data_IF_218751672622
#
_entry.id   IF_218751672622
#
_cell.length_a   1.000
_cell.length_b   1.000
_cell.length_c   1.000
_cell.angle_alpha   90.00
_cell.angle_beta   90.00
_cell.angle_gamma   90.00
#
_symmetry.space_group_name_H-M   'P 1'
#
loop_
_entity.id
_entity.type
_entity.pdbx_description
1 polymer ?
#
# COMPACT_ATOMS: atom_id res chain seq x y z
N UNK A 1 -26.09 -38.14 29.67
CA UNK A 1 -24.52 -37.16 28.67
C UNK A 1 -24.62 -37.68 27.47
N UNK A 2 -24.54 -38.67 27.16
CA UNK A 2 -24.80 -38.87 25.40
C UNK A 2 -25.79 -38.24 24.85
N UNK A 3 -27.46 -37.85 25.22
CA UNK A 3 -28.04 -37.87 24.35
C UNK A 3 -28.00 -36.51 24.59
N UNK A 4 -27.43 -35.48 25.34
CA UNK A 4 -27.04 -34.13 25.35
C UNK A 4 -26.17 -33.94 24.40
N UNK A 5 -25.15 -34.60 24.41
CA UNK A 5 -24.15 -34.37 22.84
C UNK A 5 -24.61 -34.22 21.98
N UNK A 6 -25.49 -35.49 21.81
CA UNK A 6 -25.73 -35.73 20.42
C UNK A 6 -27.19 -34.18 20.00
N UNK A 7 -28.21 -33.99 21.01
CA UNK A 7 -28.47 -32.62 20.47
C UNK A 7 -27.93 -31.52 20.60
N UNK A 8 -26.57 -31.24 21.08
CA UNK A 8 -25.74 -30.26 20.74
C UNK A 8 -24.99 -30.41 19.74
N UNK A 9 -24.95 -31.51 18.83
CA UNK A 9 -24.30 -32.08 17.98
C UNK A 9 -25.39 -31.91 16.14
N UNK A 10 -26.39 -31.83 16.82
CA UNK A 10 -27.66 -31.87 15.71
C UNK A 10 -28.00 -30.16 15.95
N UNK A 11 -27.78 -29.21 16.99
CA UNK A 11 -28.16 -28.13 16.99
C UNK A 11 -27.04 -26.91 16.17
N UNK A 12 -25.88 -27.35 16.29
CA UNK A 12 -24.84 -27.03 15.89
C UNK A 12 -24.74 -27.47 13.85
N UNK A 13 -25.10 -28.62 13.63
CA UNK A 13 -25.23 -28.94 12.20
C UNK A 13 -26.27 -27.93 11.16
N UNK A 14 -27.18 -27.75 12.30
CA UNK A 14 -28.48 -26.69 11.77
C UNK A 14 -28.70 -25.33 10.94
N UNK A 15 -27.45 -25.03 11.73
CA UNK A 15 -27.22 -23.52 11.02
C UNK A 15 -25.85 -23.52 10.17
N UNK A 16 -25.66 -24.26 9.49
CA UNK A 16 -24.89 -24.04 8.43
C UNK A 16 -25.55 -24.30 6.91
N UNK A 17 -27.14 -23.57 6.76
CA UNK A 17 -27.40 -22.89 5.79
C UNK A 17 -26.48 -21.37 5.45
N UNK A 18 -25.27 -21.87 4.61
CA UNK A 18 -24.74 -20.81 4.09
C UNK A 18 -26.21 -20.71 3.15
N UNK A 19 -26.22 -19.47 3.09
CA UNK A 19 -26.98 -18.69 2.12
C UNK A 19 -26.24 -18.90 0.40
N UNK A 20 -25.77 -19.47 0.01
CA UNK A 20 -25.71 -19.86 -1.03
C UNK A 20 -27.25 -19.73 -1.80
N UNK A 21 -27.40 -18.15 -1.88
CA UNK A 21 -27.94 -18.18 -3.15
C UNK A 21 -27.61 -18.69 -4.30
N UNK A 22 -28.34 -19.70 -5.52
CA UNK A 22 -28.02 -19.81 -6.45
C UNK A 22 -27.38 -19.12 -7.19
N UNK A 23 -25.92 -18.55 -7.64
CA UNK A 23 -25.86 -17.29 -8.32
C UNK A 23 -25.74 -17.98 -9.92
N UNK A 24 -27.05 -18.64 -10.29
CA UNK A 24 -27.88 -18.69 -11.54
C UNK A 24 -28.59 -17.82 -12.15
N UNK A 25 -27.49 -16.95 -13.14
CA UNK A 25 -27.65 -15.95 -14.00
C UNK A 25 -27.32 -14.52 -13.04
N UNK A 26 -26.48 -14.28 -11.94
CA UNK A 26 -25.17 -12.71 -12.40
C UNK A 26 -24.62 -13.18 -13.45
N UNK A 27 -24.86 -11.58 -14.44
CA UNK A 27 -24.49 -11.49 -16.35
C UNK A 27 -22.91 -12.30 -15.15
N UNK A 28 -22.58 -13.23 -16.27
CA UNK A 28 -21.35 -13.45 -16.37
C UNK A 28 -20.04 -12.83 -16.05
N UNK A 29 -20.60 -11.31 -16.86
CA UNK A 29 -19.47 -10.47 -17.64
C UNK A 29 -19.14 -9.77 -16.27
N UNK A 30 -20.43 -9.19 -15.58
CA UNK A 30 -20.07 -8.16 -14.21
C UNK A 30 -19.53 -8.80 -13.17
N UNK A 31 -19.84 -10.18 -13.19
CA UNK A 31 -18.97 -10.88 -12.00
C UNK A 31 -17.49 -11.27 -12.34
N UNK A 32 -17.32 -11.45 -13.85
CA UNK A 32 -15.89 -11.43 -14.00
C UNK A 32 -14.77 -9.82 -14.25
N UNK A 33 -15.45 -9.33 -14.70
CA UNK A 33 -15.35 -7.69 -14.58
C UNK A 33 -14.69 -7.15 -13.10
N UNK A 34 -15.66 -7.82 -12.04
CA UNK A 34 -15.41 -6.70 -10.91
C UNK A 34 -14.68 -8.11 -10.06
N UNK A 35 -14.63 -9.42 -10.69
CA UNK A 35 -13.58 -10.40 -9.77
C UNK A 35 -12.36 -10.96 -10.45
N UNK A 36 -12.19 -11.10 -11.73
CA UNK A 36 -11.10 -11.27 -12.37
C UNK A 36 -10.14 -11.72 -12.19
N UNK A 37 -9.68 -12.96 -11.88
CA UNK A 37 -8.69 -13.97 -11.84
C UNK A 37 -7.93 -12.99 -10.50
N UNK A 38 -8.46 -12.95 -9.23
CA UNK A 38 -7.66 -12.88 -7.53
C UNK A 38 -6.22 -13.54 -7.74
N UNK A 39 -5.96 -14.71 -8.33
CA UNK A 39 -4.63 -15.32 -8.37
C UNK A 39 -3.80 -14.83 -8.64
N UNK A 40 -3.84 -14.01 -10.24
CA UNK A 40 -2.95 -13.56 -11.07
C UNK A 40 -2.64 -11.64 -10.84
N UNK A 41 -3.66 -11.43 -9.33
CA UNK A 41 -2.60 -10.13 -8.99
C UNK A 41 -1.74 -10.16 -7.74
N UNK A 42 -1.11 -10.85 -7.43
CA UNK A 42 0.33 -11.13 -6.66
C UNK A 42 1.25 -10.42 -7.17
N UNK A 43 1.41 -9.55 -7.23
CA UNK A 43 2.71 -8.43 -8.14
C UNK A 43 2.43 -7.83 -8.84
N UNK A 44 0.72 -7.62 -8.66
CA UNK A 44 0.09 -6.63 -10.32
C UNK A 44 0.78 -5.35 -9.41
N UNK A 45 1.14 -4.67 -10.65
CA UNK A 45 1.01 -2.68 -11.03
C UNK A 45 -0.30 -2.55 -9.95
N UNK A 46 -0.48 -1.78 -8.88
CA UNK A 46 -1.26 -1.57 -7.94
C UNK A 46 -1.86 0.01 -8.43
N UNK A 47 -1.95 1.12 -9.53
CA UNK A 47 -2.76 1.45 -10.75
C UNK A 47 -4.19 0.30 -11.41
N UNK A 48 -3.60 -0.96 -11.30
CA UNK A 48 -4.03 -1.83 -12.42
C UNK A 48 -5.14 -2.50 -11.80
N UNK A 49 -4.95 -2.27 -10.21
CA UNK A 49 -5.96 -2.78 -9.42
C UNK A 49 -7.15 -2.03 -9.01
N UNK A 50 -6.50 -0.83 -9.07
CA UNK A 50 -7.27 0.41 -9.00
C UNK A 50 -8.02 0.90 -9.92
N UNK A 51 -7.62 0.63 -11.55
CA UNK A 51 -8.06 0.71 -12.48
C UNK A 51 -9.14 -0.49 -12.75
N UNK A 52 -9.07 -1.63 -12.38
CA UNK A 52 -10.10 -2.76 -11.97
C UNK A 52 -11.33 -2.62 -11.61
N UNK A 53 -10.66 -1.67 -10.28
CA UNK A 53 -12.18 -0.81 -9.84
C UNK A 53 -12.91 -0.22 -9.72
N UNK A 54 -12.45 0.98 -10.82
CA UNK A 54 -13.40 2.17 -11.49
C UNK A 54 -13.67 1.28 -12.27
N UNK A 55 -13.28 0.58 -13.27
CA UNK A 55 -13.91 -0.30 -14.16
C UNK A 55 -15.02 -1.51 -13.67
N UNK A 56 -15.31 -1.97 -12.35
CA UNK A 56 -16.09 -2.48 -11.80
C UNK A 56 -17.01 -1.43 -11.46
N UNK A 57 -17.05 -0.37 -10.78
CA UNK A 57 -17.85 0.19 -10.48
C UNK A 57 -18.40 0.84 -11.89
N UNK A 58 -18.09 1.26 -12.83
CA UNK A 58 -18.86 1.57 -14.40
C UNK A 58 -19.48 0.88 -14.70
N UNK A 59 -19.25 -0.53 -14.74
CA UNK A 59 -20.11 -1.38 -14.93
C UNK A 59 -21.29 -2.02 -14.06
N UNK A 60 -21.30 -1.64 -12.65
CA UNK A 60 -22.31 -1.76 -11.66
C UNK A 60 -23.03 -0.56 -11.44
N UNK A 61 -22.86 0.82 -12.21
CA UNK A 61 -23.59 1.62 -12.78
C UNK A 61 -24.79 1.71 -13.67
N UNK A 62 -24.53 1.06 -14.53
CA UNK A 62 -24.87 0.27 -16.19
C UNK A 62 -26.12 -0.94 -15.28
N UNK A 63 -25.69 -1.88 -14.34
CA UNK A 63 -26.00 -3.35 -13.92
C UNK A 63 -27.51 -2.88 -13.43
N UNK A 64 -28.54 -3.34 -13.84
CA UNK A 64 -29.68 -3.12 -13.10
C UNK A 64 -30.12 -4.08 -12.58
N UNK A 65 -30.04 -5.49 -12.24
CA UNK A 65 -30.25 -6.49 -11.64
C UNK A 65 -30.36 -6.36 -9.82
N UNK A 66 -31.48 -7.30 -9.28
CA UNK A 66 -31.78 -7.36 -8.00
C UNK A 66 -31.01 -7.13 -7.00
N UNK A 67 -29.83 -7.90 -7.37
CA UNK A 67 -28.41 -8.19 -6.34
C UNK A 67 -27.83 -6.86 -6.51
N UNK A 68 -28.03 -5.75 -7.86
CA UNK A 68 -27.00 -4.37 -7.45
C UNK A 68 -26.42 -4.15 -6.16
N UNK A 69 -27.24 -4.01 -5.09
CA UNK A 69 -26.93 -3.59 -3.96
C UNK A 69 -25.78 -4.15 -3.15
N UNK A 70 -25.45 -5.43 -3.50
CA UNK A 70 -24.73 -6.80 -2.82
C UNK A 70 -23.50 -6.66 -3.74
N UNK A 71 -23.82 -6.56 -4.60
CA UNK A 71 -22.71 -6.62 -5.53
C UNK A 71 -21.20 -4.98 -5.22
N UNK A 72 -22.29 -3.83 -5.15
CA UNK A 72 -21.43 -2.60 -4.54
C UNK A 72 -20.85 -2.80 -3.05
N UNK A 73 -21.88 -3.47 -2.12
CA UNK A 73 -21.09 -3.98 -0.75
C UNK A 73 -19.95 -4.78 -1.10
N UNK A 74 -19.67 -5.67 -1.87
CA UNK A 74 -18.55 -6.70 -2.35
C UNK A 74 -17.25 -5.63 -2.87
N UNK A 75 -17.66 -5.12 -3.79
CA UNK A 75 -16.63 -4.08 -4.26
C UNK A 75 -16.10 -3.16 -3.27
N UNK A 76 -17.20 -3.06 -2.23
CA UNK A 76 -16.27 -1.79 -1.32
C UNK A 76 -15.72 -3.01 -0.30
N UNK A 77 -15.82 -3.45 0.10
CA UNK A 77 -14.95 -4.53 0.95
C UNK A 77 -13.71 -4.54 0.62
N UNK A 78 -13.83 -5.13 -1.13
CA UNK A 78 -12.31 -5.43 -1.80
C UNK A 78 -11.60 -4.20 -1.68
N UNK A 79 -12.19 -3.08 -1.72
CA UNK A 79 -11.62 -1.46 -2.17
C UNK A 79 -10.98 -1.46 -0.09
N UNK A 80 -11.71 -1.63 0.65
CA UNK A 80 -11.36 -1.74 1.91
C UNK A 80 -10.48 -2.18 2.62
N UNK A 81 -10.35 -3.52 1.84
CA UNK A 81 -9.50 -4.43 2.57
C UNK A 81 -7.92 -4.65 1.90
N UNK A 82 -8.15 -3.66 0.61
CA UNK A 82 -6.72 -3.08 -0.58
C UNK A 82 -6.27 -1.85 0.97
N UNK A 83 -6.68 -1.28 1.43
CA UNK A 83 -6.49 -0.11 2.08
C UNK A 83 -4.82 -0.30 2.93
N UNK A 84 -4.57 -1.46 3.78
CA UNK A 84 -3.68 -1.47 4.85
C UNK A 84 -2.39 -1.57 4.25
N UNK A 85 -2.39 -2.21 2.21
CA UNK A 85 -1.44 -2.83 1.45
C UNK A 85 -1.06 -1.66 0.85
N UNK A 86 -2.32 -0.63 0.56
CA UNK A 86 -2.07 0.53 0.24
C UNK A 86 -0.96 1.64 0.92
N UNK A 87 -1.43 1.98 1.95
CA UNK A 87 -0.64 2.71 3.10
C UNK A 87 0.72 1.70 3.40
N UNK A 88 0.89 0.67 3.76
CA UNK A 88 2.61 0.16 3.18
C UNK A 88 2.88 0.53 2.19
N UNK A 89 2.78 0.39 1.04
CA UNK A 89 2.85 0.57 -0.24
C UNK A 89 3.47 2.40 -0.67
N UNK A 90 2.55 3.47 0.07
CA UNK A 90 2.99 4.80 0.41
C UNK A 90 4.14 5.15 1.55
N UNK A 91 4.22 4.43 2.71
CA UNK A 91 4.85 4.21 3.70
C UNK A 91 6.48 3.97 3.08
N UNK A 92 6.01 3.06 2.34
CA UNK A 92 7.77 2.34 1.63
C UNK A 92 7.84 3.25 0.40
N UNK A 93 7.29 4.31 0.06
CA UNK A 93 7.31 5.60 -1.00
C UNK A 93 7.40 4.36 -2.28
N UNK A 94 6.69 3.46 -3.16
CA UNK A 94 6.66 2.95 -3.66
C UNK A 94 5.53 3.37 -4.47
N UNK A 95 4.72 4.16 -3.71
CA UNK A 95 3.66 4.84 -4.52
C UNK A 95 3.14 6.35 -3.95
N UNK A 96 2.65 7.10 -5.19
CA UNK A 96 2.27 8.58 -4.39
C UNK A 96 1.13 8.59 -3.88
N UNK A 97 0.78 9.94 -2.68
CA UNK A 97 -0.32 9.94 -2.47
C UNK A 97 -1.50 10.15 -3.17
N UNK A 98 -1.61 10.06 -4.33
CA UNK A 98 -2.64 10.75 -5.85
C UNK A 98 -3.42 9.07 -5.78
N UNK A 99 -2.51 8.17 -5.65
CA UNK A 99 -2.94 6.68 -5.69
C UNK A 99 -4.25 5.96 -4.52
N UNK A 100 -3.49 6.75 -3.54
CA UNK A 100 -4.28 6.95 -2.47
C UNK A 100 -5.72 7.18 -2.38
N UNK A 101 -5.61 9.01 -2.59
CA UNK A 101 -7.11 10.02 -2.92
C UNK A 101 -7.51 8.77 -4.24
N UNK A 102 -7.11 8.70 -5.22
CA UNK A 102 -7.86 7.51 -6.12
C UNK A 102 -8.55 6.50 -5.50
N UNK A 103 -8.15 5.59 -4.60
CA UNK A 103 -8.71 4.89 -3.96
C UNK A 103 -10.08 4.97 -3.14
N UNK A 104 -9.48 6.11 -2.05
CA UNK A 104 -10.47 6.98 -1.09
C UNK A 104 -11.79 7.19 -2.53
N UNK A 105 -11.51 8.32 -3.20
CA UNK A 105 -12.54 8.73 -4.08
C UNK A 105 -12.91 7.40 -4.88
N UNK A 106 -13.26 6.30 -5.36
CA UNK A 106 -13.44 5.45 -5.68
C UNK A 106 -14.69 4.51 -4.56
N UNK A 107 -13.92 4.47 -3.36
CA UNK A 107 -14.65 4.34 -2.19
C UNK A 107 -15.58 4.92 -2.03
N UNK A 108 -15.83 6.05 -2.04
CA UNK A 108 -16.68 7.03 -1.59
C UNK A 108 -17.58 6.86 -2.40
N UNK A 109 -17.38 7.11 -3.72
CA UNK A 109 -18.19 6.79 -4.95
C UNK A 109 -19.51 5.25 -4.61
N UNK A 110 -18.84 4.65 -4.45
CA UNK A 110 -19.21 2.96 -3.98
C UNK A 110 -20.12 3.15 -2.91
N UNK A 111 -19.64 3.76 -1.59
CA UNK A 111 -20.66 4.30 -0.73
C UNK A 111 -22.07 4.81 -1.00
N UNK A 112 -21.70 5.98 -1.98
CA UNK A 112 -22.54 7.29 -2.01
C UNK A 112 -24.11 6.05 -3.18
N UNK A 113 -23.46 5.51 -4.03
CA UNK A 113 -24.36 4.44 -4.80
C UNK A 113 -24.76 3.46 -4.38
N UNK A 114 -24.25 2.82 -3.10
CA UNK A 114 -24.25 1.05 -2.76
C UNK A 114 -25.69 1.42 -1.56
N UNK A 115 -26.53 2.59 -1.60
CA UNK A 115 -27.75 3.06 -0.86
C UNK A 115 -27.81 1.85 0.44
N UNK A 116 -27.43 2.22 1.73
CA UNK A 116 -27.96 1.94 2.76
C UNK A 116 -28.10 0.17 3.09
N UNK A 117 -27.11 -0.65 3.08
CA UNK A 117 -26.98 -1.82 3.59
C UNK A 117 -26.29 -0.96 4.67
N UNK A 118 -26.31 -1.83 5.92
CA UNK A 118 -25.65 -0.91 6.66
C UNK A 118 -24.26 -2.23 6.83
N UNK A 119 -23.06 -1.60 6.78
CA UNK A 119 -21.95 -2.58 6.94
C UNK A 119 -21.95 -3.79 8.08
N UNK A 120 -21.53 -4.83 7.09
CA UNK A 120 -21.42 -5.98 7.76
C UNK A 120 -20.48 -5.91 9.11
N UNK A 121 -21.09 -7.00 9.71
CA UNK A 121 -20.68 -6.91 11.40
C UNK A 121 -18.92 -7.66 11.21
N UNK A 122 -18.74 -8.10 10.37
CA UNK A 122 -17.31 -9.04 10.07
C UNK A 122 -16.62 -8.86 8.62
N UNK A 123 -16.58 -7.59 8.72
CA UNK A 123 -15.20 -6.81 7.36
C UNK A 123 -13.89 -7.79 7.78
N UNK A 124 -13.65 -7.59 9.20
CA UNK A 124 -12.17 -8.15 9.47
C UNK A 124 -12.06 -9.82 8.82
N UNK A 125 -13.10 -10.69 9.35
CA UNK A 125 -13.00 -11.81 8.29
C UNK A 125 -12.75 -12.17 7.27
N UNK A 126 -13.98 -11.41 6.64
CA UNK A 126 -13.52 -10.93 4.91
C UNK A 126 -12.33 -10.29 4.58
N UNK A 127 -11.86 -9.55 5.28
CA UNK A 127 -10.04 -9.01 4.90
C UNK A 127 -8.98 -10.00 5.60
N UNK A 128 -9.38 -11.23 6.03
CA UNK A 128 -8.46 -11.89 6.61
C UNK A 128 -7.74 -12.72 5.57
N UNK A 129 -8.37 -13.62 4.75
CA UNK A 129 -7.75 -14.34 3.59
C UNK A 129 -6.96 -13.39 2.96
N UNK A 130 -7.40 -12.31 2.61
CA UNK A 130 -6.78 -11.22 1.71
C UNK A 130 -5.33 -10.73 2.40
N UNK A 131 -5.27 -10.06 3.77
CA UNK A 131 -3.94 -10.41 4.89
C UNK A 131 -3.04 -11.43 4.77
N UNK A 132 -3.60 -12.34 4.81
CA UNK A 132 -2.53 -13.95 5.22
C UNK A 132 -1.92 -13.78 3.98
N UNK A 133 -2.62 -13.70 2.56
CA UNK A 133 -1.90 -13.69 1.47
C UNK A 133 -0.92 -12.77 0.89
N UNK A 134 -0.93 -11.72 1.29
CA UNK A 134 -0.09 -10.37 1.53
C UNK A 134 1.11 -10.35 2.80
N UNK A 135 0.79 -11.10 3.47
CA UNK A 135 1.78 -11.23 4.68
C UNK A 135 3.45 -11.96 3.98
N UNK A 136 2.79 -12.42 3.20
CA UNK A 136 3.86 -13.51 2.75
C UNK A 136 4.61 -13.10 1.67
N UNK A 137 4.24 -11.77 1.05
CA UNK A 137 4.99 -10.79 0.36
C UNK A 137 5.87 -9.57 1.06
N UNK A 138 6.90 -10.07 1.02
CA UNK A 138 7.47 -8.74 2.06
C UNK A 138 7.93 -7.55 1.05
N UNK A 139 6.99 -6.03 1.55
CA UNK A 139 7.33 -5.46 0.78
C UNK A 139 8.10 -4.72 0.22
N UNK A 140 8.86 -4.92 -0.89
CA UNK A 140 10.15 -4.45 -1.36
C UNK A 140 10.32 -2.91 -1.40
N UNK A 141 10.82 -2.41 -0.04
CA UNK A 141 11.32 -0.64 0.09
C UNK A 141 12.76 -0.31 -0.82
N UNK A 142 12.62 0.36 -1.31
CA UNK A 142 13.70 0.69 -1.97
C UNK A 142 14.26 1.93 -1.27
N UNK A 143 16.08 2.06 -1.36
CA UNK A 143 16.83 2.70 -0.42
C UNK A 143 16.17 4.42 -0.96
N UNK A 144 16.42 5.24 -0.55
CA UNK A 144 17.16 6.64 -0.98
C UNK A 144 18.24 7.11 -1.76
N UNK A 145 18.13 7.62 -2.85
CA UNK A 145 19.05 7.86 -3.90
C UNK A 145 19.98 8.75 -2.81
N UNK A 146 21.13 9.01 -2.33
CA UNK A 146 22.42 9.72 -1.79
C UNK A 146 23.14 9.69 -3.15
N UNK A 147 22.90 11.06 -3.97
CA UNK A 147 24.07 12.11 -5.00
C UNK A 147 25.89 11.60 -3.94
N UNK A 148 26.40 11.21 -4.87
CA UNK A 148 27.86 11.44 -4.47
C UNK A 148 28.34 13.03 -5.18
N UNK A 149 27.81 13.75 -5.64
CA UNK A 149 27.78 15.22 -6.49
C UNK A 149 28.47 16.25 -4.98
N UNK A 150 29.99 16.59 -5.04
CA UNK A 150 29.96 17.20 -4.38
C UNK A 150 29.22 18.90 -4.32
N UNK A 151 29.33 19.13 -4.99
CA UNK A 151 28.24 20.62 -4.85
C UNK A 151 26.57 20.72 -4.34
N UNK A 152 26.26 19.36 -4.30
CA UNK A 152 24.96 19.08 -4.19
C UNK A 152 25.29 19.18 -2.53
N UNK A 153 26.63 18.21 -1.98
CA UNK A 153 26.51 17.64 -0.09
C UNK A 153 26.90 19.56 0.21
N UNK A 154 27.33 20.44 -0.85
CA UNK A 154 27.78 21.71 0.03
C UNK A 154 26.56 22.42 0.37
N UNK A 155 25.63 22.59 -0.99
CA UNK A 155 24.42 23.10 -0.79
C UNK A 155 23.71 22.81 0.01
N UNK A 156 23.39 21.31 0.27
CA UNK A 156 22.82 20.91 1.75
C UNK A 156 23.43 21.34 2.98
N UNK A 157 24.94 21.74 3.07
CA UNK A 157 25.71 22.42 4.41
C UNK A 157 24.88 23.54 4.42
N UNK A 158 25.37 24.07 3.60
CA UNK A 158 25.12 26.04 3.21
C UNK A 158 23.04 26.13 3.98
N UNK A 159 22.16 25.01 4.11
CA UNK A 159 20.97 25.13 3.51
C UNK A 159 20.68 24.61 5.28
N UNK A 160 21.56 23.65 5.83
CA UNK A 160 21.39 22.96 7.13
C UNK A 160 21.82 24.67 8.19
N UNK A 161 23.19 25.65 7.52
CA UNK A 161 23.79 26.53 7.92
C UNK A 161 22.93 27.70 8.49
N UNK A 162 22.02 27.87 7.76
CA UNK A 162 21.24 28.81 7.87
C UNK A 162 19.75 28.48 9.18
N UNK A 163 19.65 27.27 9.61
CA UNK A 163 18.91 26.51 10.44
C UNK A 163 19.95 26.46 11.88
N UNK A 164 20.91 26.50 12.16
CA UNK A 164 22.15 26.40 13.03
C UNK A 164 21.57 27.82 13.82
N UNK A 165 21.43 28.29 14.89
CA UNK A 165 21.07 29.18 15.64
C UNK A 165 22.54 29.57 16.68
N UNK A 166 23.45 28.15 16.56
CA UNK A 166 24.51 28.37 17.51
C UNK A 166 25.47 27.49 16.33
N UNK A 167 26.71 28.47 15.82
CA UNK A 167 27.41 27.47 14.80
C UNK A 167 28.56 26.64 15.41
N UNK A 168 28.66 26.53 16.75
CA UNK A 168 29.97 26.00 17.48
C UNK A 168 29.27 24.51 18.13
N UNK A 169 27.26 24.30 17.97
CA UNK A 169 26.85 23.06 18.20
C UNK A 169 26.64 21.81 16.81
N UNK A 170 27.73 21.57 17.10
CA UNK A 170 27.53 20.63 15.47
C UNK A 170 26.42 19.10 15.65
N UNK A 171 25.21 19.55 16.36
CA UNK A 171 24.21 18.76 17.17
C UNK A 171 23.03 18.83 15.82
N UNK A 172 22.51 17.60 14.81
CA UNK A 172 21.06 17.64 14.37
C UNK A 172 20.22 17.55 15.22
N UNK A 173 18.90 18.51 14.97
CA UNK A 173 17.69 18.20 16.18
C UNK A 173 17.32 16.95 15.58
N UNK A 174 16.93 16.12 16.24
CA UNK A 174 15.77 14.94 15.77
C UNK A 174 14.88 15.58 15.32
N UNK A 175 13.54 15.22 14.60
CA UNK A 175 12.38 15.74 14.35
C UNK A 175 11.30 15.21 15.42
N UNK A 176 10.51 15.94 15.51
CA UNK A 176 9.44 15.64 17.10
C UNK A 176 7.78 15.32 16.27
N UNK A 177 7.16 14.54 17.16
CA UNK A 177 5.77 14.64 17.26
C UNK A 177 5.15 15.99 18.14
N UNK A 178 3.76 16.42 17.77
CA UNK A 178 3.12 17.27 18.93
C UNK A 178 2.68 16.26 20.20
N UNK A 179 2.71 15.12 19.67
CA UNK A 179 2.16 13.77 20.78
C UNK A 179 2.82 12.59 20.00
N UNK A 180 2.95 11.30 21.24
CA UNK A 180 3.19 9.84 20.54
C UNK A 180 2.15 9.20 20.53
N UNK A 181 0.96 9.62 20.92
CA UNK A 181 -0.12 8.84 21.14
C UNK A 181 -0.97 8.64 20.12
N UNK A 182 -1.53 10.14 19.80
CA UNK A 182 -2.21 10.80 18.91
C UNK A 182 -1.64 12.06 17.79
N UNK A 183 -0.50 11.51 16.92
CA UNK A 183 0.14 12.78 16.34
C UNK A 183 -0.84 13.65 15.37
N UNK A 184 -0.81 14.81 15.86
CA UNK A 184 -1.26 15.55 14.22
C UNK A 184 -0.55 16.33 13.48
N UNK A 185 0.77 16.75 14.56
CA UNK A 185 2.03 17.84 13.64
C UNK A 185 3.55 16.78 13.56
N UNK A 186 3.96 17.24 12.75
CA UNK A 186 5.35 16.80 12.68
C UNK A 186 6.26 17.86 12.94
N UNK A 187 7.39 18.18 13.48
CA UNK A 187 7.88 18.82 13.63
C UNK A 187 9.55 18.84 12.63
N UNK A 188 9.77 19.28 11.61
CA UNK A 188 10.82 18.99 10.92
C UNK A 188 12.30 19.89 10.52
N UNK A 189 13.46 20.04 11.35
CA UNK A 189 13.94 21.07 11.65
C UNK A 189 14.52 21.33 10.14
N UNK A 190 13.93 22.35 9.07
CA UNK A 190 14.32 22.30 8.21
C UNK A 190 13.87 24.12 7.77
N UNK A 191 13.39 24.21 8.13
CA UNK A 191 13.16 26.27 8.28
C UNK A 191 12.49 26.92 9.20
N UNK A 192 12.24 28.01 9.26
CA UNK A 192 11.22 28.90 10.18
C UNK A 192 9.66 28.23 10.42
N UNK A 193 9.13 27.97 9.50
CA UNK A 193 7.79 26.77 9.76
C UNK A 193 8.42 25.40 9.62
N UNK A 194 8.83 24.89 10.68
CA UNK A 194 9.15 23.26 10.45
C UNK A 194 7.70 22.23 11.25
N UNK A 195 6.31 23.10 11.09
CA UNK A 195 5.69 22.35 11.69
C UNK A 195 4.72 22.08 10.69
N UNK A 196 4.73 20.66 10.22
CA UNK A 196 4.09 20.19 9.27
C UNK A 196 2.90 19.51 9.82
N UNK A 197 1.66 19.75 9.34
CA UNK A 197 0.13 19.05 9.84
C UNK A 197 0.53 17.53 9.00
N UNK A 198 0.14 16.62 9.79
CA UNK A 198 0.06 14.97 9.71
C UNK A 198 -0.59 14.42 8.40
N UNK A 199 -1.66 14.98 8.30
CA UNK A 199 -2.94 15.12 7.33
C UNK A 199 -2.95 15.57 6.22
N UNK A 200 -1.56 16.71 5.90
CA UNK A 200 -1.61 17.53 4.71
C UNK A 200 -0.95 16.77 3.80
N UNK A 201 -0.60 16.29 2.81
CA UNK A 201 -0.30 14.83 1.75
C UNK A 201 1.05 15.61 1.15
N UNK A 202 0.72 17.14 1.43
CA UNK A 202 2.36 17.58 1.25
C UNK A 202 3.20 17.61 2.09
N UNK A 203 3.14 17.38 3.29
CA UNK A 203 3.99 16.77 4.87
C UNK A 203 4.38 15.63 3.98
N UNK A 204 4.28 14.76 2.98
CA UNK A 204 4.65 13.33 2.57
C UNK A 204 6.11 13.16 2.38
N UNK A 205 6.71 14.22 1.86
CA UNK A 205 8.22 14.31 1.83
C UNK A 205 9.04 15.00 2.16
N UNK A 206 8.25 15.99 3.70
CA UNK A 206 9.41 16.48 4.58
C UNK A 206 10.77 15.85 5.44
N UNK A 207 9.86 14.68 5.94
CA UNK A 207 11.33 13.68 6.82
C UNK A 207 12.25 13.53 5.96
N UNK A 208 11.67 12.88 4.56
CA UNK A 208 12.61 12.39 3.68
C UNK A 208 13.45 13.20 3.40
N UNK A 209 13.63 14.45 2.95
CA UNK A 209 14.04 15.46 2.00
C UNK A 209 15.25 15.90 3.77
N UNK A 210 14.21 16.26 4.39
CA UNK A 210 15.15 16.89 5.78
C UNK A 210 16.54 15.43 5.96
N UNK A 211 16.37 14.11 6.03
CA UNK A 211 17.38 12.97 6.05
C UNK A 211 18.25 13.26 5.10
N UNK A 212 17.81 13.30 3.97
CA UNK A 212 18.74 13.21 2.46
C UNK A 212 19.64 14.76 2.81
N UNK A 213 19.06 16.33 3.19
CA UNK A 213 19.96 16.92 3.59
C UNK A 213 21.04 16.57 4.07
N UNK A 214 20.45 16.33 5.53
CA UNK A 214 21.44 15.87 6.96
C UNK A 214 22.60 14.87 6.34
N UNK A 215 21.97 14.22 5.53
CA UNK A 215 23.05 13.13 5.87
C UNK A 215 24.27 13.35 4.01
N UNK A 216 23.73 14.59 3.24
CA UNK A 216 24.57 14.77 2.31
C UNK A 216 25.45 15.63 3.00
N UNK A 217 24.85 16.48 3.59
CA UNK A 217 25.93 17.19 4.36
C UNK A 217 26.67 16.95 5.14
N UNK A 218 26.78 15.95 6.25
CA UNK A 218 27.22 15.05 7.08
C UNK A 218 28.40 14.48 5.98
N UNK A 219 28.50 13.66 5.45
CA UNK A 219 28.58 13.16 4.34
C UNK A 219 29.98 13.63 3.32
N UNK A 220 29.88 15.25 3.34
CA UNK A 220 30.76 15.64 2.89
C UNK A 220 32.34 15.85 3.16
N UNK A 221 32.57 15.51 4.80
CA UNK A 221 34.04 15.27 5.08
C UNK A 221 33.98 13.86 5.79
N UNK A 222 34.86 13.24 5.54
CA UNK A 222 35.27 12.05 6.17
C UNK A 222 35.50 11.76 7.31
N UNK A 223 35.80 13.10 8.13
CA UNK A 223 36.07 12.99 9.31
C UNK A 223 34.77 12.80 10.13
N UNK A 224 33.59 13.00 9.76
CA UNK A 224 32.38 13.46 10.06
C UNK A 224 31.76 12.05 10.67
N UNK A 225 32.17 10.87 10.01
CA UNK A 225 31.68 9.73 9.83
C UNK A 225 30.79 9.09 11.91
N UNK A 226 31.90 9.67 12.49
CA UNK A 226 30.96 9.78 14.05
C UNK A 226 29.42 10.49 13.76
N UNK A 227 29.49 11.42 13.45
CA UNK A 227 28.25 12.42 13.65
C UNK A 227 26.80 11.69 12.32
N UNK A 228 27.53 10.99 11.34
CA UNK A 228 26.52 10.46 10.54
C UNK A 228 26.02 8.95 11.38
N UNK A 229 26.95 8.11 12.06
CA UNK A 229 26.65 7.17 12.91
C UNK A 229 25.55 7.71 13.97
N UNK A 230 25.74 8.60 14.66
CA UNK A 230 25.44 9.44 15.96
C UNK A 230 23.71 9.91 15.84
N UNK A 231 23.57 10.65 14.47
CA UNK A 231 22.35 10.88 14.06
C UNK A 231 21.69 9.69 13.35
N UNK A 232 22.09 9.20 13.00
CA UNK A 232 21.21 7.75 12.62
C UNK A 232 20.54 7.14 13.16
N UNK A 233 21.26 6.67 14.29
CA UNK A 233 21.31 6.18 16.01
C UNK A 233 19.87 7.17 16.33
N UNK A 234 20.37 8.33 16.22
CA UNK A 234 19.23 8.80 17.37
C UNK A 234 17.68 9.01 16.47
N UNK A 235 18.01 9.08 14.72
CA UNK A 235 16.64 9.24 14.15
C UNK A 235 16.14 7.57 13.80
N UNK A 236 16.66 6.96 13.80
CA UNK A 236 16.08 5.48 13.86
C UNK A 236 15.47 4.78 15.07
N UNK A 237 15.77 5.31 16.67
CA UNK A 237 15.44 5.14 18.06
C UNK A 237 14.45 5.85 17.97
N UNK A 238 14.43 7.42 17.16
CA UNK A 238 12.94 8.05 16.91
C UNK A 238 11.96 7.70 16.13
N UNK A 239 12.21 7.18 14.48
CA UNK A 239 11.50 6.22 13.89
C UNK A 239 10.57 4.98 14.30
N UNK A 240 11.50 4.18 15.30
CA UNK A 240 11.16 3.10 15.58
C UNK A 240 10.12 3.51 16.70
N UNK A 241 10.38 4.14 17.65
CA UNK A 241 9.38 4.52 18.89
C UNK A 241 8.56 5.25 18.67
N UNK A 242 8.96 6.40 17.81
CA UNK A 242 7.55 6.96 17.30
C UNK A 242 6.72 7.47 16.54
N UNK A 243 7.30 6.76 15.26
CA UNK A 243 6.43 6.90 14.30
C UNK A 243 6.11 5.52 13.86
N UNK A 244 6.49 4.34 14.00
CA UNK A 244 6.30 2.83 13.43
C UNK A 244 5.43 2.00 14.47
N UNK A 245 4.63 2.65 15.36
CA UNK A 245 3.58 2.35 16.02
C UNK A 245 2.57 3.14 15.55
N UNK A 246 2.16 3.87 14.77
CA UNK A 246 1.03 4.43 14.22
C UNK A 246 1.00 4.21 12.67
N UNK A 247 2.31 3.58 11.96
CA UNK A 247 2.09 2.90 10.91
C UNK A 247 1.74 1.27 10.34
N UNK A 248 1.12 1.10 11.84
CA UNK A 248 0.93 -0.53 12.07
C UNK A 248 -0.43 -0.29 12.07
N UNK A 249 -1.39 0.60 12.53
CA UNK A 249 -2.46 1.33 12.60
C UNK A 249 -2.99 0.56 11.02
N UNK A 250 -3.75 0.01 10.79
CA UNK A 250 -4.33 -0.15 9.34
C UNK A 250 -5.48 0.89 8.82
N UNK A 251 -6.03 1.11 10.04
CA UNK A 251 -7.31 2.23 10.01
C UNK A 251 -6.96 3.12 9.81
N UNK A 252 -5.85 4.39 9.79
CA UNK A 252 -5.45 5.77 9.86
C UNK A 252 -4.18 6.09 9.02
N UNK A 253 -3.90 6.24 7.61
CA UNK A 253 -3.37 7.03 7.31
C UNK A 253 -2.85 8.44 7.63
N UNK A 254 -1.26 8.74 7.81
CA UNK A 254 -0.91 9.00 7.98
C UNK A 254 0.00 9.66 7.10
N UNK A 255 -0.58 10.77 5.96
CA UNK A 255 0.30 11.58 5.04
C UNK A 255 1.52 12.04 5.16
N UNK A 256 1.64 12.57 6.27
CA UNK A 256 3.26 12.88 7.00
C UNK A 256 4.44 11.89 6.77
N UNK A 257 4.23 10.88 7.09
CA UNK A 257 4.86 9.81 7.00
C UNK A 257 5.24 9.00 5.81
N UNK A 258 5.00 9.57 4.64
CA UNK A 258 5.13 8.96 3.50
C UNK A 258 6.94 8.75 2.84
N UNK A 259 7.20 7.77 2.57
CA UNK A 259 8.62 7.13 2.45
C UNK A 259 9.41 6.90 3.85
N UNK A 260 8.45 6.94 4.59
CA UNK A 260 9.69 6.79 5.83
C UNK A 260 10.33 5.35 6.03
N UNK A 261 10.28 4.40 5.42
CA UNK A 261 10.39 3.24 5.51
C UNK A 261 11.88 3.00 4.64
N UNK A 262 12.15 4.10 3.45
CA UNK A 262 13.13 4.37 2.12
C UNK A 262 14.02 4.84 3.85
N UNK A 263 14.14 5.67 4.35
CA UNK A 263 15.17 5.86 5.39
C UNK A 263 16.00 5.11 6.15
N UNK A 264 14.64 4.15 6.31
CA UNK A 264 15.52 2.66 7.23
C UNK A 264 15.73 1.69 6.85
N UNK A 265 15.76 1.90 5.53
CA UNK A 265 16.26 0.78 4.20
C UNK A 265 17.51 1.43 3.77
N UNK A 266 17.78 2.99 3.72
CA UNK A 266 18.79 3.39 3.35
C UNK A 266 20.10 3.36 4.83
N UNK A 267 19.60 3.05 5.71
CA UNK A 267 20.40 3.39 7.01
C UNK A 267 20.78 2.12 7.55
N UNK A 268 20.06 0.89 6.51
CA UNK A 268 20.23 -0.37 6.99
C UNK A 268 21.07 -0.73 5.36
N UNK A 269 21.05 -0.69 4.31
CA UNK A 269 21.81 -0.72 2.84
C UNK A 269 23.60 -0.26 3.31
N UNK A 270 24.01 1.04 3.97
CA UNK A 270 24.76 1.44 4.91
C UNK A 270 25.43 1.03 5.66
N UNK A 271 25.21 0.15 6.38
CA UNK A 271 25.34 -0.41 7.52
C UNK A 271 25.76 1.14 8.38
N UNK A 272 24.64 1.78 9.04
CA UNK A 272 24.57 2.99 9.68
C UNK A 272 23.71 2.72 11.39
N UNK A 273 23.33 1.50 11.21
CA UNK A 273 22.78 1.01 12.41
C UNK A 273 23.25 -0.04 13.01
N UNK A 274 23.80 -0.04 14.60
CA UNK A 274 24.38 -0.91 14.90
C UNK A 274 23.64 -2.50 14.65
N UNK A 275 24.96 -3.51 14.74
CA UNK A 275 23.99 -4.49 14.27
C UNK A 275 23.04 -5.29 15.19
N UNK A 276 23.20 -5.27 16.64
CA UNK A 276 22.98 -5.72 17.28
C UNK A 276 20.91 -5.15 17.69
N UNK A 277 20.54 -5.05 16.80
CA UNK A 277 18.57 -4.84 17.06
C UNK A 277 18.09 -5.71 15.76
N UNK A 278 18.52 -6.04 14.50
CA UNK A 278 17.98 -6.24 13.10
C UNK A 278 17.63 -7.13 12.92
N UNK A 279 17.73 -8.54 13.75
CA UNK A 279 17.29 -9.80 13.71
C UNK A 279 15.67 -10.09 13.87
N UNK A 280 15.40 -9.65 14.34
CA UNK A 280 14.31 -10.02 15.17
C UNK A 280 13.28 -8.70 14.79
N UNK A 281 12.93 -8.40 14.01
CA UNK A 281 11.70 -7.39 13.34
C UNK A 281 11.40 -8.43 12.57
N UNK A 282 10.81 -9.83 12.64
CA UNK A 282 10.21 -10.61 12.79
C UNK A 282 8.93 -10.96 13.08
N UNK A 283 7.68 -10.66 12.73
CA UNK A 283 6.78 -10.85 13.73
C UNK A 283 5.98 -10.55 14.76
N UNK A 284 4.94 -10.75 14.95
CA UNK A 284 3.96 -10.25 16.67
C UNK A 284 4.47 -11.08 17.62
N UNK A 285 5.07 -11.64 18.78
CA UNK A 285 5.47 -12.48 19.24
C UNK A 285 3.76 -13.69 19.61
N UNK A 286 4.46 -14.95 19.25
CA UNK A 286 3.61 -16.56 19.08
C UNK A 286 3.47 -16.22 21.01
N UNK A 287 2.74 -15.94 21.49
CA UNK A 287 2.52 -16.28 23.01
C UNK A 287 2.14 -17.74 23.25
N UNK A 288 3.78 -17.96 23.21
CA UNK A 288 3.79 -19.38 23.80
C UNK A 288 4.63 -19.11 25.22
N UNK A 289 4.08 -18.79 26.36
CA UNK A 289 3.86 -19.07 27.53
C UNK A 289 5.06 -19.59 27.97
N UNK A 290 6.45 -19.83 28.89
CA UNK A 290 6.87 -19.96 29.53
C UNK A 290 7.19 -20.69 31.00
N UNK A 291 7.48 -21.32 31.27
CA UNK A 291 7.97 -22.45 32.71
C UNK A 291 6.70 -23.12 33.04
N UNK A 292 6.85 -24.23 33.23
CA UNK A 292 6.33 -25.06 34.61
C UNK A 292 7.02 -26.59 34.77
N UNK A 293 8.36 -26.88 35.23
CA UNK A 293 9.19 -27.65 35.58
C UNK A 293 8.29 -28.43 36.21
N UNK A 294 7.07 -29.19 35.89
CA UNK A 294 6.71 -30.17 36.47
C UNK A 294 6.90 -31.80 36.07
N UNK A 295 7.12 -32.50 37.30
CA UNK A 295 8.03 -34.40 37.51
C UNK A 295 7.09 -34.67 36.17
N UNK A 296 7.83 -35.53 35.37
CA UNK A 296 7.32 -36.52 33.91
C UNK A 296 6.82 -37.27 34.57
N UNK A 297 5.52 -37.50 34.46
CA UNK A 297 4.96 -38.70 34.59
C UNK A 297 5.02 -39.47 33.19
N UNK A 298 5.65 -40.68 33.25
CA UNK A 298 6.28 -41.30 31.37
C UNK A 298 5.06 -41.21 30.51
N UNK A 299 5.35 -40.33 29.94
CA UNK A 299 4.14 -40.12 28.37
C UNK A 299 3.78 -41.24 27.89
N UNK A 300 4.56 -43.02 27.71
CA UNK A 300 4.96 -44.14 27.24
C UNK A 300 2.82 -44.72 27.78
N UNK A 301 2.33 -44.35 28.83
CA UNK A 301 1.10 -44.97 29.39
C UNK A 301 -0.03 -44.74 29.14
N UNK A 302 -0.28 -42.94 28.93
CA UNK A 302 -0.99 -42.04 27.93
C UNK A 302 -1.70 -42.31 26.65
N UNK A 303 -0.37 -43.34 25.76
CA UNK A 303 -0.39 -43.49 24.17
C UNK A 303 -1.27 -44.77 23.98
N UNK A 304 -1.11 -45.55 25.15
CA UNK A 304 -1.60 -47.00 25.44
C UNK A 304 -3.32 -46.85 25.35
N UNK A 305 -3.22 -45.76 26.61
CA UNK A 305 -5.24 -45.69 26.46
C UNK A 305 -5.62 -44.84 25.65
N UNK A 306 -5.31 -44.16 25.13
CA UNK A 306 -5.79 -43.30 24.18
C UNK A 306 -5.62 -43.49 22.55
N UNK A 307 -4.84 -44.55 22.24
CA UNK A 307 -5.04 -45.13 20.69
C UNK A 307 -6.15 -45.88 20.62
N UNK A 308 -6.72 -46.54 21.69
CA UNK A 308 -7.94 -47.63 21.30
C UNK A 308 -9.08 -46.55 21.15
N UNK A 309 -9.04 -45.51 21.80
CA UNK A 309 -10.45 -44.75 21.55
C UNK A 309 -10.35 -43.62 20.58
N UNK A 310 -8.80 -43.20 20.15
CA UNK A 310 -9.04 -42.49 18.85
C UNK A 310 -9.80 -43.33 17.70
N UNK A 311 -9.06 -44.31 17.35
CA UNK A 311 -9.00 -45.47 16.33
C UNK A 311 -10.67 -45.27 16.65
N UNK A 312 -11.22 -45.55 17.29
CA UNK A 312 -12.79 -45.99 17.52
C UNK A 312 -13.14 -44.65 17.14
N UNK A 313 -13.20 -43.26 17.18
CA UNK A 313 -13.59 -42.21 17.09
C UNK A 313 -13.23 -41.66 15.39
N UNK A 314 -12.39 -42.51 14.80
CA UNK A 314 -12.14 -41.97 13.37
C UNK A 314 -12.84 -43.01 12.74
N UNK A 315 -13.08 -44.21 13.39
CA UNK A 315 -14.08 -45.20 12.28
C UNK A 315 -15.18 -45.01 12.79
N UNK A 316 -15.84 -44.72 13.72
CA UNK A 316 -17.63 -43.68 13.93
C UNK A 316 -17.43 -42.37 12.65
N UNK A 317 -16.38 -41.59 12.95
CA UNK A 317 -16.60 -40.89 11.60
C UNK A 317 -16.62 -40.96 10.35
N UNK A 318 -15.92 -41.71 9.81
CA UNK A 318 -15.94 -43.23 8.50
C UNK A 318 -16.89 -43.38 7.91
N UNK A 319 -18.16 -44.01 9.39
CA UNK A 319 -18.85 -44.40 9.20
C UNK A 319 -19.84 -43.39 9.13
N UNK A 320 -19.97 -42.25 9.98
CA UNK A 320 -20.84 -41.44 9.45
C UNK A 320 -21.05 -40.91 8.06
N UNK A 321 -19.77 -40.64 7.70
CA UNK A 321 -19.33 -40.09 6.50
C UNK A 321 -19.99 -40.83 4.87
N UNK A 322 -19.54 -42.61 5.40
CA UNK A 322 -19.95 -42.94 4.83
C UNK A 322 -21.43 -43.49 4.42
N UNK A 323 -22.12 -43.36 5.30
CA UNK A 323 -23.73 -42.86 5.81
C UNK A 323 -24.19 -41.91 4.83
N UNK A 324 -23.45 -40.87 5.20
CA UNK A 324 -24.03 -39.14 3.93
C UNK A 324 -23.83 -39.76 2.60
N UNK A 325 -22.61 -40.14 2.88
CA UNK A 325 -22.08 -40.65 0.88
C UNK A 325 -23.13 -41.34 0.58
N UNK A 326 -23.75 -42.57 0.93
CA UNK A 326 -24.94 -42.98 0.70
C UNK A 326 -25.96 -42.73 0.57
N UNK A 327 -26.37 -42.10 1.27
CA UNK A 327 -27.92 -40.93 1.06
C UNK A 327 -27.42 -40.13 0.45
N UNK A 328 -26.81 -39.37 -0.36
CA UNK A 328 -26.21 -38.33 -1.32
C UNK A 328 -26.49 -38.80 -2.61
N UNK A 329 -25.89 -40.29 -2.68
CA UNK A 329 -25.76 -40.96 -4.35
C UNK A 329 -27.35 -41.24 -4.52
N UNK A 330 -27.83 -42.18 -3.37
CA UNK A 330 -29.51 -42.10 -3.16
C UNK A 330 -30.00 -40.80 -3.55
N UNK A 331 -29.89 -39.98 -3.26
CA UNK A 331 -31.03 -38.42 -3.37
C UNK A 331 -30.21 -38.18 -5.38
N UNK A 332 -28.95 -38.37 -5.53
CA UNK A 332 -28.61 -38.01 -6.71
C UNK A 332 -29.17 -39.06 -7.65
N UNK A 333 -29.37 -40.25 -7.96
CA UNK A 333 -29.83 -41.28 -8.16
C UNK A 333 -31.16 -40.73 -8.86
N UNK A 334 -32.10 -40.05 -7.71
CA UNK A 334 -33.51 -40.24 -7.80
C UNK A 334 -33.65 -38.87 -8.53
N UNK A 335 -32.83 -38.06 -8.25
CA UNK A 335 -33.47 -36.73 -9.40
C UNK A 335 -32.22 -36.41 -10.88
N UNK A 336 -31.53 -37.60 -10.56
CA UNK A 336 -30.89 -37.57 -12.52
C UNK A 336 -31.38 -38.46 -13.29
N UNK A 337 -32.19 -39.52 -12.38
CA UNK A 337 -32.77 -40.52 -13.64
C UNK A 337 -34.34 -39.94 -13.73
N UNK A 338 -34.52 -39.11 -14.30
CA UNK A 338 -36.26 -38.75 -14.59
C UNK A 338 -36.61 -40.15 -15.88
N UNK A 339 -37.24 -40.87 -15.25
CA UNK A 339 -38.07 -41.90 -16.01
C UNK A 339 -37.68 -41.47 -18.11
N UNK A 340 -37.55 -42.01 -18.48
CA UNK A 340 -37.25 -41.34 -20.31
C UNK A 340 -38.36 -41.41 -20.45
N UNK A 341 -38.61 -40.35 -21.58
CA UNK A 341 -39.76 -39.90 -22.40
C UNK A 341 -39.28 -40.58 -23.55
N UNK A 342 -40.28 -41.48 -24.07
CA UNK A 342 -40.21 -42.16 -25.15
C UNK A 342 -39.38 -41.22 -26.43
N UNK A 343 -38.16 -42.07 -27.23
CA UNK A 343 -37.59 -41.31 -28.27
C UNK A 343 -39.20 -40.74 -29.26
N UNK A 344 -39.58 -39.57 -29.63
CA UNK A 344 -40.52 -39.43 -31.02
C UNK A 344 -40.21 -38.09 -30.93
N UNK A 345 -39.81 -37.35 -30.34
CA UNK A 345 -40.23 -35.38 -30.76
C UNK A 345 -39.25 -34.82 -30.08
N UNK A 346 -38.03 -35.31 -30.71
CA UNK A 346 -36.48 -33.68 -30.93
C UNK A 346 -35.73 -34.02 -31.84
N UNK A 347 -37.09 -33.46 -33.01
CA UNK A 347 -35.90 -33.20 -34.32
C UNK A 347 -36.62 -31.75 -34.60
N UNK A 348 -36.38 -30.46 -33.64
CA UNK A 348 -36.39 -29.34 -34.56
C UNK A 348 -35.94 -28.61 -33.45
N UNK A 349 -35.10 -27.88 -34.08
CA UNK A 349 -34.65 -26.30 -33.19
C UNK A 349 -32.32 -26.95 -33.53
N UNK A 350 -31.81 -26.56 -34.34
CA UNK A 350 -30.85 -26.30 -34.47
C UNK A 350 -30.52 -25.96 -36.07
N UNK A 351 -30.83 -24.78 -36.30
CA UNK A 351 -30.36 -24.48 -37.90
C UNK A 351 -30.05 -23.23 -36.95
N UNK A 352 -28.61 -23.33 -37.33
CA UNK A 352 -27.19 -21.85 -36.87
C UNK A 352 -27.00 -21.63 -38.26
N UNK A 353 -27.74 -20.20 -38.84
CA UNK A 353 -27.62 -19.67 -39.78
C UNK A 353 -26.34 -18.48 -39.87
N UNK A 354 -25.19 -19.68 -40.28
CA UNK A 354 -23.65 -18.68 -40.50
C UNK A 354 -23.59 -17.64 -41.54
N UNK A 355 -23.90 -16.49 -41.09
CA UNK A 355 -23.76 -15.20 -41.70
C UNK A 355 -22.61 -14.81 -41.61
N UNK A 356 -21.72 -15.50 -42.57
CA UNK A 356 -20.11 -14.85 -42.99
C UNK A 356 -20.46 -13.16 -43.61
N UNK A 357 -20.18 -12.03 -43.10
CA UNK A 357 -19.83 -10.62 -43.85
C UNK A 357 -18.01 -10.56 -43.45
N UNK A 358 -17.62 -10.92 -44.52
CA UNK A 358 -16.21 -10.47 -45.23
C UNK A 358 -16.55 -9.19 -44.99
N UNK A 359 -14.93 -8.27 -44.27
CA UNK A 359 -14.46 -7.07 -44.69
C UNK A 359 -12.95 -7.21 -45.02
N UNK A 360 -13.30 -6.64 -46.51
CA UNK A 360 -11.56 -6.64 -46.78
C UNK A 360 -10.95 -4.96 -46.56
N UNK A 361 -9.93 -5.36 -46.69
CA UNK A 361 -9.01 -4.16 -46.71
C UNK A 361 -8.97 -3.36 -47.71
N UNK A 362 -9.08 -2.34 -46.87
CA UNK A 362 -8.36 -1.17 -47.76
C UNK A 362 -7.55 0.03 -47.42
N UNK A 363 -6.20 -0.05 -47.82
CA UNK A 363 -5.22 0.65 -47.60
C UNK A 363 -5.48 2.02 -48.02
N UNK A 364 -5.09 2.81 -47.19
CA UNK A 364 -4.64 4.14 -47.62
C UNK A 364 -3.78 5.37 -46.32
N UNK A 365 -2.69 5.45 -47.04
CA UNK A 365 -1.52 6.24 -46.54
C UNK A 365 -1.59 7.37 -46.13
N UNK A 366 -0.61 7.92 -45.87
CA UNK A 366 -0.12 9.48 -45.96
C UNK A 366 -0.88 10.41 -44.54
N UNK A 367 -0.50 10.34 -43.21
CA UNK A 367 0.20 11.82 -43.35
C UNK A 367 1.19 11.85 -41.66
N UNK A 368 2.69 12.20 -41.57
CA UNK A 368 3.00 13.25 -40.46
C UNK A 368 2.54 13.67 -39.43
N UNK A 369 2.27 13.42 -38.23
CA UNK A 369 3.14 14.26 -37.29
C UNK A 369 3.32 14.13 -36.12
N UNK A 370 4.86 13.80 -35.70
CA UNK A 370 5.37 14.07 -35.23
C UNK A 370 5.27 14.54 -33.08
N UNK A 371 5.16 13.99 -32.35
CA UNK A 371 4.99 14.03 -30.79
C UNK A 371 5.74 13.13 -30.09
N UNK A 372 6.92 13.65 -29.88
CA UNK A 372 8.10 13.25 -28.87
C UNK A 372 7.14 13.88 -27.53
N UNK A 373 6.52 13.38 -26.66
CA UNK A 373 6.53 13.66 -25.09
C UNK A 373 7.87 13.39 -24.14
N UNK A 374 8.32 14.09 -23.84
CA UNK A 374 9.85 14.49 -23.22
C UNK A 374 8.70 14.10 -21.95
N UNK A 375 9.61 13.44 -20.68
CA UNK A 375 9.25 13.62 -19.58
C UNK A 375 10.08 15.05 -18.49
N UNK A 376 8.67 16.01 -18.47
CA UNK A 376 9.47 17.32 -17.96
C UNK A 376 9.85 17.12 -16.25
N UNK A 377 11.08 16.91 -15.84
CA UNK A 377 11.78 17.45 -14.90
C UNK A 377 10.57 18.43 -14.24
N UNK A 378 10.02 18.94 -13.03
CA UNK A 378 9.16 19.13 -12.05
C UNK A 378 10.42 19.94 -11.54
N UNK A 379 10.79 21.20 -12.15
CA UNK A 379 11.47 22.45 -11.17
C UNK A 379 10.43 23.14 -10.73
N UNK A 380 10.85 23.39 -9.06
CA UNK A 380 10.14 24.59 -7.83
C UNK A 380 9.80 25.75 -8.41
N UNK A 381 9.05 26.63 -8.40
CA UNK A 381 9.49 27.94 -8.11
C UNK A 381 7.87 28.43 -8.32
N UNK A 382 7.39 29.02 -6.61
CA UNK A 382 6.99 30.24 -6.51
C UNK A 382 6.53 30.19 -5.62
N UNK A 383 7.03 31.16 -4.76
CA UNK A 383 6.59 31.94 -3.54
C UNK A 383 7.97 32.24 -2.97
N UNK A 384 7.91 33.77 -3.38
CA UNK A 384 8.59 34.80 -2.96
C UNK A 384 9.03 36.15 -3.46
N UNK A 385 8.05 36.40 -3.87
CA UNK A 385 7.45 37.85 -4.38
C UNK A 385 7.26 39.50 -3.46
N UNK A 386 8.70 39.84 -2.42
CA UNK A 386 8.73 41.33 -2.29
C UNK A 386 10.30 41.83 -2.09
N UNK A 387 11.32 41.25 -2.18
CA UNK A 387 12.56 42.06 -2.71
C UNK A 387 13.43 42.17 -3.67
N UNK A 388 12.82 42.66 -4.90
CA UNK A 388 13.60 43.35 -5.79
C UNK A 388 13.45 44.47 -6.49
N UNK A 389 12.77 45.55 -5.93
CA UNK A 389 12.73 47.20 -6.74
C UNK A 389 13.71 47.84 -6.34
N UNK A 390 14.61 47.61 -5.80
CA UNK A 390 15.64 48.66 -4.93
C UNK A 390 17.36 48.06 -5.51
N UNK A 391 17.46 47.12 -5.79
CA UNK A 391 18.75 46.94 -6.56
C UNK A 391 19.18 47.34 -8.17
N UNK A 392 18.11 47.67 -8.99
CA UNK A 392 18.10 48.12 -10.32
C UNK A 392 18.30 49.93 -10.54
N UNK A 393 18.09 50.25 -9.28
CA UNK A 393 18.47 52.11 -9.32
C UNK A 393 19.66 52.44 -8.83
N UNK A 394 21.04 51.25 -8.49
CA UNK A 394 22.29 51.66 -8.45
C UNK A 394 23.73 51.29 -9.43
N UNK A 395 22.57 50.66 -10.26
CA UNK A 395 23.77 49.70 -11.24
C UNK A 395 24.17 51.03 -12.19
N UNK A 396 23.13 51.84 -12.80
CA UNK A 396 22.80 52.84 -14.07
C UNK A 396 23.74 54.18 -13.25
N UNK A 397 24.33 54.16 -12.29
CA UNK A 397 24.77 55.78 -11.65
C UNK A 397 26.49 55.51 -11.71
N UNK A 398 27.01 53.97 -11.97
CA UNK A 398 28.42 53.87 -12.13
C UNK A 398 29.36 53.58 -13.17
N UNK A 399 28.27 53.92 -14.17
CA UNK A 399 28.72 54.20 -15.75
C UNK A 399 28.97 55.63 -16.46
N UNK A 400 28.97 56.39 -15.98
CA UNK A 400 29.10 57.54 -16.32
C UNK A 400 30.56 58.56 -15.67
N UNK A 401 31.33 57.77 -15.47
CA UNK A 401 32.73 58.61 -14.43
C UNK A 401 33.78 57.98 -15.00
N UNK A 402 34.23 57.09 -16.47
CA UNK A 402 35.32 56.66 -16.64
C UNK A 402 35.45 56.64 -18.04
N UNK A 403 34.90 57.74 -18.53
CA UNK A 403 35.24 58.90 -19.84
C UNK A 403 35.39 60.39 -20.34
N UNK A 404 36.46 60.48 -18.80
CA UNK A 404 37.31 61.79 -19.46
C UNK A 404 38.66 61.74 -18.71
N UNK A 405 39.12 61.16 -19.19
CA UNK A 405 41.24 61.24 -19.35
C UNK A 405 42.19 60.65 -19.57
N UNK A 406 42.24 60.50 -20.70
CA UNK A 406 43.45 59.74 -21.27
C UNK A 406 43.82 60.33 -23.17
N UNK A 407 44.23 61.71 -22.71
CA UNK A 407 44.55 62.10 -24.31
C UNK A 407 45.46 63.74 -24.06
N UNK A 408 46.84 63.43 -23.57
CA UNK A 408 47.68 64.59 -24.35
C UNK A 408 49.17 64.10 -23.52
N UNK A 409 49.72 63.34 -24.36
CA UNK A 409 51.33 63.99 -24.72
C UNK A 409 52.00 62.68 -25.68
N UNK A 410 52.16 63.76 -26.83
CA UNK A 410 53.61 63.91 -27.27
C UNK A 410 53.45 63.88 -28.81
N UNK A 411 54.86 64.89 -29.12
CA UNK A 411 55.44 64.72 -30.39
C UNK A 411 55.22 65.19 -31.75
N UNK A 412 56.10 66.07 -32.08
CA UNK A 412 56.95 66.92 -32.60
C UNK A 412 56.87 67.68 -33.84
N UNK A 413 58.10 68.10 -34.25
CA UNK A 413 59.03 68.77 -35.19
C UNK A 413 57.76 70.18 -35.97
N UNK A 414 58.60 70.67 -36.34
CA UNK A 414 58.42 71.81 -37.88
C UNK A 414 58.90 73.52 -37.59
#
# INVERSE_FOLDING_TARGET
>A
MFLWLFVYFIYFIIPMKCSLIPMSEINKNTYNICWGDRRNSHGDNLPKILNSFEKCLRALRRYSGIDKPELYQILENNIYCTQPYLFSEYYSGNIGMGLISEAKRILSEVRNEGDILPFRENVDDYCKGSREIRSVQKIKVFPLFLSDDVAEKERACETLSKLKKDPDKETFTTPQLDDNENPTKLKVPTSANSDYHLDNPEAGVALTKYYVIVIKCLSLNKQKRNLVLRFNQQLYDWITNAVLPHLANENKLYPGFGGVLRILETMKENDWIPPDDVDDIETPPDNSTDSGGGKMLDSKYLAVVFLPWTILIVLLFMFVAYALYTKLKWFYKRKYLPNSPSTSDLKMFYQIEEDTTSCSMLLDESSRSTGRKSYSTLDAEDDLGEVEQEKKKKSKKKRRKNKSSRSNNNLDVG
#
